data_IF_260122426661
#
_entry.id   IF_260122426661
#
_cell.length_a   1.000
_cell.length_b   1.000
_cell.length_c   1.000
_cell.angle_alpha   90.00
_cell.angle_beta   90.00
_cell.angle_gamma   90.00
#
_symmetry.space_group_name_H-M   'P 1'
#
loop_
_entity.id
_entity.type
_entity.pdbx_description
1 polymer ?
#
# COMPACT_ATOMS: atom_id res chain seq x y z
N UNK A 1 -12.18 14.93 38.25
CA UNK A 1 -12.21 13.87 39.38
C UNK A 1 -13.53 12.96 38.89
N UNK A 2 -12.85 11.83 38.24
CA UNK A 2 -13.27 10.72 38.18
C UNK A 2 -12.44 8.99 38.52
N UNK A 3 -12.61 8.39 39.68
CA UNK A 3 -11.73 7.67 39.81
C UNK A 3 -11.95 6.72 39.08
N UNK A 4 -11.21 6.05 37.81
CA UNK A 4 -11.41 4.32 37.42
C UNK A 4 -10.11 3.61 38.30
N UNK A 5 -10.68 2.95 38.70
CA UNK A 5 -9.48 2.00 39.78
C UNK A 5 -8.67 1.28 38.21
N UNK A 6 -7.39 1.00 38.97
CA UNK A 6 -6.13 0.19 38.69
C UNK A 6 -6.48 -0.60 37.55
N UNK A 7 -6.27 -1.19 36.40
CA UNK A 7 -5.81 -2.00 35.52
C UNK A 7 -4.67 -1.94 34.57
N UNK A 8 -3.33 -3.15 35.09
CA UNK A 8 -2.07 -2.78 34.55
C UNK A 8 -2.47 -2.32 32.69
N UNK A 9 -2.21 -0.94 32.65
CA UNK A 9 -1.71 -0.55 31.38
C UNK A 9 -0.08 -1.19 31.32
N UNK A 10 0.37 -1.98 30.50
CA UNK A 10 1.18 -2.68 29.93
C UNK A 10 1.32 -1.07 28.74
N UNK A 11 2.32 -0.46 29.43
CA UNK A 11 3.17 0.90 28.63
C UNK A 11 4.01 0.50 27.90
N UNK A 12 4.22 -0.14 26.72
CA UNK A 12 5.22 -0.17 25.76
C UNK A 12 5.70 0.86 24.89
N UNK A 13 7.08 1.12 24.60
CA UNK A 13 7.49 1.65 23.50
C UNK A 13 7.19 1.36 22.35
N UNK A 14 6.48 3.20 21.69
CA UNK A 14 6.02 2.46 20.64
C UNK A 14 7.09 2.55 19.76
N UNK A 15 7.47 1.53 18.24
CA UNK A 15 8.37 1.59 17.58
C UNK A 15 8.42 2.70 17.25
N UNK A 16 10.18 3.29 16.40
CA UNK A 16 10.18 4.27 16.49
C UNK A 16 9.73 4.86 15.18
N UNK A 17 9.16 3.82 14.17
CA UNK A 17 8.35 4.09 12.99
C UNK A 17 6.82 4.35 12.69
N UNK A 18 6.08 4.63 13.75
CA UNK A 18 4.53 4.40 14.61
C UNK A 18 4.20 5.70 14.18
N UNK A 19 4.75 6.80 15.00
CA UNK A 19 4.56 8.33 14.65
C UNK A 19 5.87 9.02 14.80
N UNK A 20 7.01 9.47 14.10
CA UNK A 20 8.15 10.28 14.20
C UNK A 20 7.45 11.11 14.63
N UNK A 21 7.39 11.56 16.30
CA UNK A 21 6.90 13.15 16.72
C UNK A 21 8.50 13.45 17.24
N UNK A 22 9.43 12.68 16.85
CA UNK A 22 10.93 13.75 16.99
C UNK A 22 10.85 14.17 15.75
N UNK A 23 10.21 14.22 14.91
CA UNK A 23 10.30 14.92 13.60
C UNK A 23 9.60 15.94 13.49
N UNK A 24 8.44 16.19 14.08
CA UNK A 24 7.51 17.35 14.23
C UNK A 24 8.51 18.55 14.20
N UNK A 25 9.18 18.35 15.38
CA UNK A 25 10.15 19.91 15.94
C UNK A 25 10.83 20.08 14.81
N UNK A 26 11.35 19.22 13.57
CA UNK A 26 11.79 19.23 12.62
C UNK A 26 11.30 20.13 11.32
N UNK A 27 10.04 19.67 11.21
CA UNK A 27 9.12 20.37 10.66
C UNK A 27 9.31 21.70 10.45
N UNK A 28 8.55 21.83 12.20
CA UNK A 28 8.38 23.12 12.44
C UNK A 28 9.55 24.21 12.46
N UNK A 29 10.82 23.56 12.54
CA UNK A 29 12.26 24.29 12.14
C UNK A 29 12.26 24.89 11.02
N UNK A 30 12.23 23.74 9.82
CA UNK A 30 12.10 24.22 8.45
C UNK A 30 10.93 24.60 8.01
N UNK A 31 9.66 25.39 8.81
CA UNK A 31 8.55 26.06 8.20
C UNK A 31 9.13 27.49 7.80
N UNK A 32 8.21 27.93 6.38
CA UNK A 32 9.23 28.90 6.22
C UNK A 32 7.58 29.72 5.57
N UNK A 33 7.48 30.99 5.93
CA UNK A 33 6.58 31.59 5.29
C UNK A 33 6.60 32.20 3.75
N UNK A 34 4.97 31.81 3.64
CA UNK A 34 4.48 31.74 2.27
C UNK A 34 3.79 32.53 2.08
N UNK A 35 3.15 33.18 0.49
CA UNK A 35 1.83 33.96 0.81
C UNK A 35 0.62 33.57 0.56
N UNK A 36 0.58 32.47 -0.06
CA UNK A 36 -0.70 31.65 -0.51
C UNK A 36 -0.42 30.72 -0.15
N UNK A 37 -1.56 29.23 0.11
CA UNK A 37 -1.41 27.75 -0.35
C UNK A 37 -3.06 27.74 -0.79
N UNK A 38 -2.87 26.42 -2.03
CA UNK A 38 -4.23 25.54 -1.85
C UNK A 38 -4.43 24.15 -1.77
N UNK A 39 -5.24 23.88 -1.51
CA UNK A 39 -5.33 21.94 -2.01
C UNK A 39 -6.26 21.85 -2.81
N UNK A 40 -5.92 21.33 -3.94
CA UNK A 40 -6.66 21.48 -5.18
C UNK A 40 -6.86 22.86 -5.53
N UNK A 41 -8.29 22.74 -6.23
CA UNK A 41 -8.68 24.15 -6.21
C UNK A 41 -9.17 25.17 -5.41
N UNK A 42 -8.72 24.81 -4.17
CA UNK A 42 -9.55 25.55 -2.95
C UNK A 42 -8.20 26.43 -1.97
N UNK A 43 -8.56 27.68 -1.68
CA UNK A 43 -7.72 28.37 -1.45
C UNK A 43 -7.32 28.22 0.55
N UNK A 44 -6.35 28.19 1.15
CA UNK A 44 -6.34 27.71 2.61
C UNK A 44 -6.39 29.37 2.91
N UNK A 45 -7.71 29.82 3.92
CA UNK A 45 -7.57 31.14 4.10
C UNK A 45 -7.36 31.16 5.61
N UNK A 46 -5.85 32.22 5.27
CA UNK A 46 -5.29 32.29 6.65
C UNK A 46 -5.33 33.61 7.00
N UNK A 47 -5.90 34.33 7.91
CA UNK A 47 -7.55 35.37 8.51
C UNK A 47 -6.17 36.09 9.32
N UNK A 48 -4.78 35.52 9.96
CA UNK A 48 -3.72 36.07 10.89
C UNK A 48 -2.39 36.66 9.55
N UNK A 49 -2.70 36.01 8.78
CA UNK A 49 -1.47 36.64 7.82
C UNK A 49 -0.79 35.45 8.09
N UNK A 50 0.03 34.80 8.89
CA UNK A 50 0.86 34.22 9.35
C UNK A 50 0.89 32.49 9.04
N UNK A 51 1.11 32.61 7.70
CA UNK A 51 1.00 31.42 6.59
C UNK A 51 2.57 30.96 6.29
N UNK A 52 2.69 29.10 6.89
CA UNK A 52 4.10 29.01 6.23
C UNK A 52 3.33 27.66 5.85
N UNK A 53 4.86 27.20 4.59
CA UNK A 53 4.99 25.84 4.61
C UNK A 53 6.08 25.46 5.19
N UNK A 54 5.67 23.68 5.20
CA UNK A 54 6.74 22.51 5.32
C UNK A 54 6.37 21.33 5.29
N UNK A 55 7.00 20.40 5.69
CA UNK A 55 7.15 19.43 4.78
C UNK A 55 6.96 18.50 6.45
N UNK A 56 6.54 17.10 6.62
CA UNK A 56 6.79 15.78 8.09
C UNK A 56 6.34 14.51 6.81
N UNK A 57 7.22 13.82 6.81
CA UNK A 57 7.88 12.47 6.08
C UNK A 57 7.31 12.57 5.39
N UNK A 58 7.39 13.50 4.07
CA UNK A 58 7.33 13.63 2.61
C UNK A 58 6.00 13.99 2.14
N UNK A 59 4.95 14.68 3.34
CA UNK A 59 4.30 15.18 3.03
C UNK A 59 4.02 16.91 3.14
N UNK A 60 4.07 17.46 2.51
CA UNK A 60 3.60 18.75 2.32
C UNK A 60 2.72 19.50 3.30
N UNK A 61 2.64 20.49 3.58
CA UNK A 61 1.88 21.10 4.70
C UNK A 61 1.99 22.67 4.93
N UNK A 62 1.04 23.41 4.82
CA UNK A 62 0.32 24.54 4.61
C UNK A 62 -0.44 24.70 6.35
N UNK A 63 0.69 25.71 7.09
CA UNK A 63 0.41 25.85 8.78
C UNK A 63 -0.38 27.33 8.58
N UNK A 64 -1.27 27.46 9.36
CA UNK A 64 -2.05 28.69 9.50
C UNK A 64 -1.82 29.43 10.95
N UNK A 65 -1.17 29.69 11.86
CA UNK A 65 -0.63 30.36 13.34
C UNK A 65 -2.02 31.67 13.67
N UNK A 66 -2.39 31.20 14.22
CA UNK A 66 -3.98 31.73 14.91
C UNK A 66 -3.04 32.39 16.22
N UNK A 67 -1.93 32.70 17.06
CA UNK A 67 -1.40 33.20 18.09
C UNK A 67 -1.60 32.30 19.40
N UNK A 68 -2.34 32.68 20.18
CA UNK A 68 -2.65 32.25 21.23
C UNK A 68 -3.32 30.79 21.62
N UNK A 69 -4.81 31.04 20.39
CA UNK A 69 -5.19 30.21 19.50
C UNK A 69 -5.00 29.06 19.26
N UNK A 70 -3.60 28.11 19.04
CA UNK A 70 -2.59 27.61 18.06
C UNK A 70 -2.52 27.89 16.88
N UNK A 71 -2.24 26.78 16.06
CA UNK A 71 -2.44 26.71 14.61
C UNK A 71 -3.24 25.68 14.09
N UNK A 72 -3.13 25.26 12.62
CA UNK A 72 -4.05 24.73 11.79
C UNK A 72 -2.87 24.54 10.75
N UNK A 73 -2.73 23.43 10.22
CA UNK A 73 -1.83 22.57 9.42
C UNK A 73 -2.49 22.21 8.44
N UNK A 74 -2.79 21.92 7.47
CA UNK A 74 -3.32 21.66 6.18
C UNK A 74 -2.45 20.67 5.40
N UNK A 75 -3.31 19.48 5.01
CA UNK A 75 -2.12 18.73 3.80
C UNK A 75 -3.13 18.19 2.73
N UNK A 76 -2.99 17.42 1.96
CA UNK A 76 -3.92 16.91 1.43
C UNK A 76 -5.11 15.78 1.84
N UNK A 77 -4.50 15.08 2.39
CA UNK A 77 -5.22 13.84 3.37
C UNK A 77 -4.92 14.55 5.02
N UNK A 78 -4.87 15.25 5.55
CA UNK A 78 -4.76 15.39 6.99
C UNK A 78 -5.13 16.62 7.38
N UNK A 79 -5.83 17.05 8.10
CA UNK A 79 -5.54 18.41 9.01
C UNK A 79 -5.65 18.33 10.50
N UNK A 80 -4.59 18.83 10.76
CA UNK A 80 -3.62 18.90 12.02
C UNK A 80 -4.17 19.84 12.69
N UNK A 81 -5.05 19.87 14.34
CA UNK A 81 -5.61 21.23 14.91
C UNK A 81 -4.70 21.09 15.82
N UNK A 82 -3.89 22.24 16.12
CA UNK A 82 -2.70 22.56 17.47
C UNK A 82 -3.48 23.27 18.42
N UNK A 83 -4.07 23.03 19.67
CA UNK A 83 -4.22 23.70 20.74
C UNK A 83 -2.80 24.03 21.89
N UNK A 84 -2.92 25.26 22.44
CA UNK A 84 -1.75 25.47 24.00
C UNK A 84 -2.45 24.97 24.93
N UNK A 85 -2.20 24.42 25.66
CA UNK A 85 -2.27 24.16 27.34
C UNK A 85 -2.16 25.11 28.10
N UNK A 86 -2.74 26.10 29.10
CA UNK A 86 -2.24 27.24 30.22
C UNK A 86 -1.20 26.38 30.49
N UNK A 87 -1.15 25.32 31.67
CA UNK A 87 -0.57 24.33 32.54
C UNK A 87 0.11 23.67 31.57
N UNK A 88 1.72 23.35 31.64
CA UNK A 88 2.67 22.35 31.52
C UNK A 88 2.03 21.19 32.01
N UNK A 89 1.38 20.12 30.65
CA UNK A 89 1.15 19.06 31.01
C UNK A 89 2.59 17.78 31.87
N UNK A 90 2.47 17.56 33.23
CA UNK A 90 3.28 16.89 33.71
C UNK A 90 3.22 15.17 33.33
N UNK A 91 4.41 15.32 31.96
CA UNK A 91 4.84 14.28 31.95
C UNK A 91 5.81 13.43 32.76
N UNK A 92 4.67 12.69 32.94
CA UNK A 92 5.67 11.16 34.22
C UNK A 92 6.21 10.65 33.13
N UNK A 93 7.42 10.33 33.68
CA UNK A 93 8.08 8.80 33.08
C UNK A 93 7.71 7.54 33.55
N UNK A 94 6.94 6.84 32.13
CA UNK A 94 5.81 5.42 32.38
C UNK A 94 7.19 4.71 33.16
N UNK A 95 6.69 3.69 34.10
CA UNK A 95 6.96 2.89 34.45
C UNK A 95 6.79 1.67 33.41
N UNK A 96 8.29 1.36 33.10
CA UNK A 96 8.57 0.24 32.04
C UNK A 96 8.57 -1.49 32.61
N UNK A 97 7.45 -2.10 32.08
CA UNK A 97 7.48 -3.44 32.65
C UNK A 97 8.88 -4.01 31.53
N UNK A 98 9.96 -4.29 31.86
CA UNK A 98 11.07 -5.65 31.82
C UNK A 98 12.15 -4.52 31.88
N UNK A 99 12.64 -4.03 32.10
CA UNK A 99 14.06 -3.83 32.32
C UNK A 99 14.60 -2.68 31.62
N UNK A 100 13.71 -2.53 30.33
CA UNK A 100 14.23 -1.76 28.83
C UNK A 100 14.67 0.32 29.69
N UNK A 101 15.43 0.37 28.75
CA UNK A 101 16.22 1.54 29.64
C UNK A 101 15.75 2.57 28.15
N UNK A 102 15.01 3.59 28.80
CA UNK A 102 14.29 4.79 27.99
C UNK A 102 15.63 6.05 28.43
N UNK A 103 16.84 5.77 27.01
CA UNK A 103 18.02 7.17 27.05
C UNK A 103 16.82 8.35 26.80
N UNK A 104 17.43 9.25 28.07
CA UNK A 104 17.01 10.70 28.02
C UNK A 104 17.50 11.63 27.20
N UNK A 105 16.57 12.05 25.78
CA UNK A 105 16.83 12.54 24.61
C UNK A 105 17.60 13.80 25.50
N UNK A 106 18.61 14.38 24.53
CA UNK A 106 19.34 15.98 24.27
C UNK A 106 17.47 17.04 23.72
N UNK A 107 17.41 18.16 24.48
CA UNK A 107 16.53 19.04 23.87
C UNK A 107 17.08 19.13 22.42
N UNK A 108 15.88 19.43 21.64
CA UNK A 108 16.50 20.19 20.73
C UNK A 108 16.36 21.25 20.48
N UNK A 109 17.19 22.08 19.63
CA UNK A 109 17.03 23.58 19.64
C UNK A 109 15.97 23.77 18.40
N UNK A 110 15.46 25.27 19.08
CA UNK A 110 13.99 25.44 18.02
C UNK A 110 14.53 26.59 17.19
N UNK A 111 14.02 27.13 15.87
CA UNK A 111 14.07 28.15 15.02
C UNK A 111 13.37 29.25 15.98
N UNK A 112 13.15 31.13 15.53
CA UNK A 112 12.30 31.65 16.24
C UNK A 112 10.60 31.50 15.78
N UNK A 113 10.89 31.17 14.31
CA UNK A 113 9.73 30.40 13.68
C UNK A 113 8.92 29.22 14.18
N UNK A 114 9.66 28.09 14.60
CA UNK A 114 9.43 26.92 15.42
C UNK A 114 8.75 27.54 16.95
N UNK A 115 9.61 28.27 17.53
CA UNK A 115 9.30 28.66 18.67
C UNK A 115 8.09 29.63 18.90
N UNK A 116 7.78 30.21 17.71
CA UNK A 116 6.23 31.02 17.60
C UNK A 116 5.05 29.90 17.48
N UNK A 117 5.76 28.88 16.67
CA UNK A 117 4.61 28.31 16.33
C UNK A 117 4.20 26.76 17.58
N UNK A 118 5.19 26.82 18.40
CA UNK A 118 4.93 25.49 20.04
C UNK A 118 4.63 26.36 21.22
N UNK A 119 4.60 27.80 20.86
CA UNK A 119 4.46 28.74 22.21
C UNK A 119 3.39 29.88 22.07
N UNK A 120 2.63 30.13 20.74
CA UNK A 120 1.62 30.96 20.60
C UNK A 120 2.31 32.49 20.42
N UNK A 121 3.96 32.37 20.49
CA UNK A 121 4.13 33.69 20.62
C UNK A 121 4.27 34.79 18.94
N UNK A 122 4.48 35.66 19.38
CA UNK A 122 4.72 36.79 18.10
C UNK A 122 5.42 36.16 16.90
N UNK A 123 5.32 35.98 15.63
CA UNK A 123 6.04 35.45 14.34
C UNK A 123 7.41 36.61 14.51
N UNK A 124 8.47 36.57 14.01
CA UNK A 124 9.52 37.16 13.59
C UNK A 124 8.76 38.11 12.49
N UNK A 125 9.05 39.41 12.74
CA UNK A 125 8.46 40.47 12.00
C UNK A 125 8.97 40.19 10.34
N UNK A 126 7.98 40.49 9.84
CA UNK A 126 8.28 40.17 7.48
C UNK A 126 8.72 41.61 7.19
N UNK A 127 9.75 42.62 8.05
CA UNK A 127 10.34 43.49 7.55
C UNK A 127 11.38 43.74 7.41
N UNK A 128 12.45 42.65 6.84
CA UNK A 128 12.90 41.87 5.98
C UNK A 128 12.90 41.90 4.73
N UNK A 129 13.27 43.49 3.73
CA UNK A 129 13.36 43.06 2.14
C UNK A 129 13.94 41.76 1.82
N UNK A 130 13.13 41.17 1.34
CA UNK A 130 13.38 39.54 0.58
C UNK A 130 13.41 39.46 -1.02
N UNK A 131 15.03 39.15 -0.95
CA UNK A 131 15.38 39.49 -2.19
C UNK A 131 14.74 38.06 -3.74
N UNK A 132 14.02 36.82 -2.89
CA UNK A 132 13.12 35.90 -3.53
C UNK A 132 11.78 36.11 -3.58
N UNK A 133 11.35 35.88 -4.67
CA UNK A 133 9.70 35.80 -4.92
C UNK A 133 9.20 34.68 -4.30
N UNK A 134 8.29 35.21 -2.66
CA UNK A 134 7.73 34.03 -2.37
C UNK A 134 6.70 33.12 -3.54
N UNK A 135 6.63 32.30 -3.15
CA UNK A 135 5.58 31.21 -4.64
C UNK A 135 4.52 30.66 -3.95
N UNK A 136 3.18 30.29 -4.11
CA UNK A 136 2.10 30.04 -3.80
C UNK A 136 2.65 28.30 -4.13
N UNK A 137 2.01 27.68 -2.81
CA UNK A 137 2.01 26.70 -2.40
C UNK A 137 1.06 25.44 -2.63
N UNK A 138 0.79 25.06 -4.21
CA UNK A 138 -0.29 24.18 -4.40
C UNK A 138 -0.02 22.77 -3.62
N UNK A 139 -0.54 22.76 -3.10
CA UNK A 139 -0.51 21.02 -2.68
C UNK A 139 -1.70 20.06 -3.22
N UNK A 140 -1.70 19.02 -4.01
CA UNK A 140 -2.70 17.84 -4.30
C UNK A 140 -3.71 17.96 -4.21
N UNK A 141 -4.97 17.49 -4.29
CA UNK A 141 -6.60 16.94 -3.85
C UNK A 141 -6.06 15.88 -2.94
N UNK A 142 -7.15 15.47 -2.01
CA UNK A 142 -7.42 14.18 -1.35
C UNK A 142 -7.13 13.48 -2.38
N UNK A 143 -8.33 13.12 -3.60
CA UNK A 143 -8.75 12.40 -4.19
C UNK A 143 -8.18 12.57 -5.87
N UNK A 144 -7.89 11.64 -6.89
CA UNK A 144 -8.21 11.75 -8.08
C UNK A 144 -9.35 11.78 -9.44
N UNK A 145 -9.58 12.60 -9.70
CA UNK A 145 -10.37 12.21 -11.07
C UNK A 145 -10.09 11.81 -11.97
N UNK A 146 -10.54 10.73 -13.00
CA UNK A 146 -10.18 10.02 -14.16
C UNK A 146 -9.36 10.91 -15.34
N UNK A 147 -8.24 10.37 -15.94
CA UNK A 147 -7.63 11.11 -16.33
C UNK A 147 -7.99 10.27 -18.21
N UNK A 148 -8.39 9.16 -17.87
CA UNK A 148 -9.02 7.86 -19.14
C UNK A 148 -10.41 8.30 -19.78
N UNK A 149 -10.79 7.34 -20.69
CA UNK A 149 -12.30 7.13 -20.60
C UNK A 149 -12.34 6.10 -19.31
N UNK A 150 -13.33 6.32 -18.33
CA UNK A 150 -14.20 5.68 -17.82
C UNK A 150 -14.50 4.43 -18.23
N UNK A 151 -14.34 2.86 -17.94
CA UNK A 151 -14.75 1.29 -18.35
C UNK A 151 -14.95 0.84 -17.26
N UNK A 152 -15.54 -0.18 -17.29
CA UNK A 152 -15.90 -1.26 -16.43
C UNK A 152 -14.85 -1.91 -16.07
N UNK A 153 -14.53 -2.25 -14.40
CA UNK A 153 -13.37 -3.01 -13.56
C UNK A 153 -13.81 -4.27 -13.10
N UNK A 154 -12.73 -5.29 -13.40
CA UNK A 154 -13.07 -6.61 -13.05
C UNK A 154 -11.69 -6.68 -11.93
N UNK A 155 -11.54 -7.13 -10.73
CA UNK A 155 -10.88 -7.06 -9.59
C UNK A 155 -10.65 -9.01 -9.43
N UNK A 156 -9.34 -8.76 -9.64
CA UNK A 156 -9.09 -10.85 -9.36
C UNK A 156 -8.59 -10.74 -8.21
N UNK A 157 -8.64 -11.14 -7.25
CA UNK A 157 -8.50 -11.84 -6.19
C UNK A 157 -7.26 -12.73 -5.82
N UNK A 158 -6.06 -12.86 -5.22
CA UNK A 158 -4.75 -13.82 -5.11
C UNK A 158 -5.34 -15.50 -4.14
N UNK A 159 -4.02 -15.81 -4.05
CA UNK A 159 -4.32 -17.28 -3.37
C UNK A 159 -5.27 -17.09 -2.02
N UNK A 160 -6.30 -18.12 -1.45
CA UNK A 160 -6.48 -18.44 -0.47
C UNK A 160 -7.76 -17.92 -0.12
N UNK A 161 -8.70 -18.27 -1.34
CA UNK A 161 -10.11 -18.12 -1.35
C UNK A 161 -10.63 -19.69 -1.69
N UNK A 162 -11.42 -20.26 -0.96
CA UNK A 162 -12.02 -21.58 -1.31
C UNK A 162 -13.33 -21.61 -2.03
N UNK A 163 -13.63 -20.38 -2.23
CA UNK A 163 -15.01 -20.23 -2.91
C UNK A 163 -15.51 -19.86 -4.08
N UNK A 164 -15.87 -20.30 -5.20
CA UNK A 164 -16.10 -19.87 -6.05
C UNK A 164 -18.12 -19.65 -6.52
N UNK A 165 -18.00 -18.20 -7.18
CA UNK A 165 -19.46 -18.13 -7.82
C UNK A 165 -19.07 -17.81 -9.16
N UNK A 166 -20.16 -17.96 -9.71
CA UNK A 166 -20.51 -18.06 -11.22
C UNK A 166 -20.46 -16.80 -11.66
N UNK A 167 -21.10 -15.70 -11.14
CA UNK A 167 -21.55 -14.09 -11.34
C UNK A 167 -20.11 -13.26 -10.79
N UNK A 168 -20.01 -12.28 -11.14
CA UNK A 168 -19.45 -11.49 -10.91
C UNK A 168 -20.10 -10.35 -9.57
N UNK A 169 -19.90 -10.05 -8.83
CA UNK A 169 -19.68 -9.68 -7.18
C UNK A 169 -19.70 -8.35 -7.04
N UNK A 170 -20.49 -7.43 -6.60
CA UNK A 170 -20.75 -5.90 -6.25
C UNK A 170 -19.73 -5.67 -4.73
N UNK A 171 -19.41 -6.85 -4.30
CA UNK A 171 -18.39 -6.60 -3.00
C UNK A 171 -17.62 -7.57 -3.00
N UNK A 172 -16.24 -7.46 -2.42
CA UNK A 172 -14.91 -8.36 -2.24
C UNK A 172 -15.53 -9.20 -0.82
N UNK A 173 -16.86 -8.90 -0.32
CA UNK A 173 -16.62 -9.73 0.90
C UNK A 173 -17.05 -11.27 0.82
N UNK A 174 -16.75 -12.06 -0.84
CA UNK A 174 -16.70 -13.33 -0.74
C UNK A 174 -15.70 -13.55 -1.29
N UNK A 175 -14.16 -12.70 -1.22
CA UNK A 175 -13.17 -13.28 -1.61
C UNK A 175 -12.14 -13.57 -0.21
N UNK A 176 -12.95 -13.76 0.98
CA UNK A 176 -12.18 -14.27 2.10
C UNK A 176 -11.46 -12.92 2.70
N UNK A 177 -11.33 -11.72 2.35
CA UNK A 177 -10.64 -10.80 3.03
C UNK A 177 -9.42 -10.70 1.95
N UNK A 178 -9.36 -11.52 1.11
CA UNK A 178 -8.17 -11.18 -0.33
C UNK A 178 -7.87 -10.01 -0.87
N UNK A 179 -9.09 -8.90 -0.73
CA UNK A 179 -9.19 -8.29 -1.93
C UNK A 179 -9.81 -7.02 -1.02
N UNK A 180 -9.36 -5.60 -1.08
CA UNK A 180 -10.06 -4.51 -0.33
C UNK A 180 -11.28 -4.08 -0.96
N UNK A 181 -12.10 -3.07 -0.95
CA UNK A 181 -13.32 -2.17 -1.55
C UNK A 181 -12.87 -0.98 -2.26
N UNK A 182 -13.00 -1.38 -3.86
CA UNK A 182 -12.75 0.14 -4.60
C UNK A 182 -13.58 1.02 -4.87
N UNK A 183 -15.14 0.34 -4.69
CA UNK A 183 -16.13 1.10 -5.07
C UNK A 183 -16.79 2.35 -5.22
N UNK A 184 -16.23 2.98 -4.25
CA UNK A 184 -15.74 4.61 -4.08
C UNK A 184 -14.20 5.30 -4.81
N UNK A 185 -13.56 4.30 -4.52
CA UNK A 185 -12.00 4.56 -4.82
C UNK A 185 -11.25 4.25 -6.06
N UNK A 186 -12.73 4.41 -7.38
CA UNK A 186 -12.13 3.77 -8.33
C UNK A 186 -12.93 4.89 -9.67
N UNK A 187 -12.35 6.33 -9.84
CA UNK A 187 -12.90 7.24 -10.53
C UNK A 187 -13.34 6.60 -12.32
N UNK A 188 -11.97 5.67 -12.24
CA UNK A 188 -12.16 5.60 -14.03
C UNK A 188 -12.94 4.64 -14.24
N UNK A 189 -13.60 3.68 -12.99
CA UNK A 189 -14.62 2.31 -13.47
C UNK A 189 -15.88 2.56 -13.64
N UNK A 190 -16.57 2.29 -14.81
CA UNK A 190 -17.67 2.38 -14.57
C UNK A 190 -18.37 1.89 -13.83
N UNK A 191 -18.38 0.83 -13.46
CA UNK A 191 -18.71 -0.45 -12.26
C UNK A 191 -17.61 -1.02 -12.00
N UNK A 192 -17.68 -1.50 -10.45
CA UNK A 192 -16.54 -2.42 -10.05
C UNK A 192 -16.96 -3.42 -9.76
N UNK A 193 -16.41 -4.36 -10.01
CA UNK A 193 -16.94 -6.00 -10.27
C UNK A 193 -15.67 -6.50 -9.63
N UNK A 194 -16.28 -7.75 -8.77
CA UNK A 194 -15.39 -8.98 -8.14
C UNK A 194 -15.43 -10.43 -8.72
N UNK A 195 -14.28 -11.13 -9.07
CA UNK A 195 -14.03 -11.95 -9.51
C UNK A 195 -14.45 -13.52 -7.92
N UNK A 196 -14.83 -13.97 -7.85
CA UNK A 196 -14.54 -14.66 -6.46
C UNK A 196 -14.36 -16.29 -7.48
N UNK A 197 -13.39 -17.07 -7.08
CA UNK A 197 -12.77 -18.15 -7.53
C UNK A 197 -11.90 -18.95 -6.60
N UNK A 198 -11.79 -20.14 -6.69
CA UNK A 198 -11.48 -21.28 -6.29
C UNK A 198 -9.84 -21.25 -6.56
N UNK A 199 -9.25 -20.36 -5.66
CA UNK A 199 -7.71 -19.88 -5.49
C UNK A 199 -6.84 -20.56 -4.50
N UNK A 200 -7.45 -21.94 -4.04
CA UNK A 200 -6.87 -23.09 -2.52
C UNK A 200 -6.58 -24.32 -3.53
N UNK A 201 -7.21 -24.52 -4.26
CA UNK A 201 -7.85 -26.03 -4.98
C UNK A 201 -6.96 -26.31 -6.00
N UNK A 202 -6.50 -25.22 -6.80
CA UNK A 202 -6.32 -24.92 -8.16
C UNK A 202 -4.97 -24.63 -8.18
N UNK A 203 -3.96 -24.87 -9.20
CA UNK A 203 -2.55 -24.38 -9.24
C UNK A 203 -2.70 -22.97 -10.21
N UNK A 204 -1.89 -22.02 -10.04
CA UNK A 204 -1.85 -21.13 -10.78
C UNK A 204 -1.77 -21.71 -12.22
N UNK A 205 -1.49 -22.59 -12.51
CA UNK A 205 -0.92 -23.37 -13.87
C UNK A 205 -2.65 -23.88 -14.47
N UNK A 206 -3.54 -24.27 -13.00
CA UNK A 206 -4.69 -24.80 -13.98
C UNK A 206 -5.14 -24.66 -15.39
N UNK A 207 -5.41 -25.34 -15.97
CA UNK A 207 -6.48 -25.03 -17.32
C UNK A 207 -7.64 -24.09 -17.31
N UNK A 208 -8.67 -24.40 -16.34
CA UNK A 208 -9.86 -24.39 -16.48
C UNK A 208 -9.61 -23.40 -15.10
N UNK A 209 -9.16 -22.66 -14.25
CA UNK A 209 -8.55 -21.60 -13.80
C UNK A 209 -8.04 -20.49 -14.34
N UNK A 210 -7.55 -20.50 -15.71
CA UNK A 210 -7.42 -19.86 -16.52
C UNK A 210 -8.38 -19.33 -17.39
N UNK A 211 -9.18 -20.03 -18.13
CA UNK A 211 -10.43 -20.00 -18.71
C UNK A 211 -11.23 -19.29 -17.75
N UNK A 212 -11.05 -19.59 -16.39
CA UNK A 212 -12.22 -19.19 -15.22
C UNK A 212 -11.88 -17.27 -15.75
N UNK A 213 -10.65 -17.29 -15.31
CA UNK A 213 -10.20 -15.70 -15.40
C UNK A 213 -10.80 -14.77 -16.33
N UNK A 214 -10.55 -15.26 -17.59
CA UNK A 214 -10.69 -14.86 -18.80
C UNK A 214 -12.17 -14.48 -19.44
N UNK A 215 -13.05 -15.84 -18.88
CA UNK A 215 -14.63 -15.77 -18.96
C UNK A 215 -14.79 -14.55 -18.10
N UNK A 216 -14.61 -14.80 -16.51
CA UNK A 216 -15.01 -13.00 -15.96
C UNK A 216 -14.67 -11.65 -16.92
N UNK A 217 -13.72 -12.25 -17.37
CA UNK A 217 -12.87 -10.84 -17.71
C UNK A 217 -14.01 -10.30 -19.30
N UNK A 218 -14.14 -11.40 -20.13
CA UNK A 218 -14.65 -11.15 -21.06
C UNK A 218 -16.65 -10.72 -20.85
N UNK A 219 -17.26 -11.28 -19.58
CA UNK A 219 -18.27 -10.79 -19.74
C UNK A 219 -18.59 -9.31 -19.35
N UNK A 220 -17.53 -8.49 -18.89
CA UNK A 220 -17.83 -6.96 -18.16
C UNK A 220 -18.34 -6.41 -19.13
N UNK A 221 -17.45 -6.14 -20.48
CA UNK A 221 -17.28 -5.15 -21.10
C UNK A 221 -18.42 -6.12 -22.75
N UNK A 222 -19.38 -5.09 -22.75
CA UNK A 222 -20.32 -5.39 -24.27
C UNK A 222 -19.35 -5.41 -25.32
N UNK A 223 -18.41 -4.57 -25.16
CA UNK A 223 -17.13 -4.44 -26.51
C UNK A 223 -16.52 -5.53 -26.05
N UNK A 224 -16.16 -6.74 -25.49
CA UNK A 224 -15.61 -8.10 -25.53
C UNK A 224 -16.10 -8.76 -26.83
N UNK A 225 -14.98 -9.16 -27.63
CA UNK A 225 -15.14 -10.20 -28.36
C UNK A 225 -14.85 -11.95 -27.62
N UNK A 226 -16.15 -11.95 -27.19
CA UNK A 226 -16.45 -13.64 -26.27
C UNK A 226 -16.48 -14.84 -27.54
N UNK A 227 -16.31 -14.48 -28.84
CA UNK A 227 -16.28 -15.46 -29.59
C UNK A 227 -14.78 -16.12 -30.22
N UNK A 228 -13.98 -14.31 -30.33
CA UNK A 228 -12.28 -14.88 -30.47
C UNK A 228 -11.65 -14.29 -28.87
N UNK A 229 -12.21 -14.69 -27.85
CA UNK A 229 -11.85 -14.29 -26.53
C UNK A 229 -10.71 -12.91 -26.62
N UNK A 230 -11.16 -12.13 -27.10
CA UNK A 230 -10.57 -10.54 -26.95
C UNK A 230 -11.00 -9.48 -25.89
N UNK A 231 -10.53 -9.60 -25.19
CA UNK A 231 -11.41 -8.47 -23.80
C UNK A 231 -11.14 -6.93 -24.17
N UNK A 232 -11.76 -6.34 -24.07
CA UNK A 232 -12.26 -4.97 -25.09
C UNK A 232 -12.91 -4.10 -23.80
N UNK A 233 -12.11 -2.78 -23.59
CA UNK A 233 -12.53 -1.37 -22.62
C UNK A 233 -13.11 -2.10 -21.59
N UNK A 234 -12.25 -2.70 -20.85
CA UNK A 234 -12.18 -3.34 -19.72
C UNK A 234 -10.80 -2.78 -18.61
N UNK A 235 -10.69 -2.64 -17.38
CA UNK A 235 -9.74 -2.77 -16.70
C UNK A 235 -9.86 -3.66 -15.95
N UNK A 236 -8.86 -4.86 -16.50
CA UNK A 236 -8.59 -5.71 -15.40
C UNK A 236 -7.40 -5.72 -14.28
N UNK A 237 -7.96 -5.85 -13.09
CA UNK A 237 -6.93 -5.64 -11.64
C UNK A 237 -6.60 -6.96 -11.01
N UNK A 238 -5.50 -7.38 -11.33
CA UNK A 238 -5.00 -8.77 -10.32
C UNK A 238 -4.25 -8.66 -9.51
N UNK A 239 -4.69 -9.17 -8.42
CA UNK A 239 -3.55 -8.94 -7.36
C UNK A 239 -3.09 -10.31 -6.69
N UNK A 240 -1.86 -10.53 -6.45
CA UNK A 240 -0.99 -11.48 -5.88
C UNK A 240 -0.80 -12.89 -7.07
N UNK A 241 -1.63 -14.24 -6.25
CA UNK A 241 -1.44 -15.22 -7.21
C UNK A 241 -2.61 -15.22 -8.88
N UNK A 242 -3.27 -13.90 -8.90
CA UNK A 242 -4.41 -14.03 -9.91
C UNK A 242 -3.76 -12.88 -11.14
N UNK A 243 -2.40 -12.69 -10.70
CA UNK A 243 -1.18 -12.11 -11.95
C UNK A 243 -0.85 -12.73 -12.97
N UNK A 244 -0.15 -14.00 -11.87
CA UNK A 244 0.06 -15.76 -12.73
C UNK A 244 -0.55 -16.31 -13.02
N UNK A 245 -1.87 -16.06 -12.67
CA UNK A 245 -3.18 -16.58 -13.57
C UNK A 245 -3.77 -16.08 -14.99
N UNK A 246 -3.87 -14.92 -15.08
CA UNK A 246 -3.97 -14.07 -15.78
C UNK A 246 -2.88 -14.45 -16.87
N UNK A 247 -1.63 -14.07 -16.53
CA UNK A 247 -0.67 -14.16 -17.13
C UNK A 247 -0.58 -15.22 -18.12
N UNK A 248 -0.47 -16.39 -17.50
CA UNK A 248 -0.39 -17.92 -17.97
C UNK A 248 -1.86 -17.64 -19.31
N UNK A 249 -3.11 -17.43 -18.62
CA UNK A 249 -4.51 -17.27 -19.45
C UNK A 249 -4.08 -16.47 -20.63
N UNK A 250 -2.92 -15.34 -20.87
CA UNK A 250 -2.75 -14.81 -21.90
C UNK A 250 -1.57 -15.54 -22.79
N UNK A 251 -0.59 -16.07 -22.01
CA UNK A 251 0.37 -16.98 -23.00
C UNK A 251 0.22 -18.26 -23.64
N UNK A 252 -0.82 -18.86 -22.85
CA UNK A 252 -1.55 -19.87 -23.43
C UNK A 252 -2.42 -19.71 -24.64
N UNK A 253 -3.48 -18.50 -24.56
CA UNK A 253 -4.13 -17.96 -25.37
C UNK A 253 -5.51 -18.19 -25.09
N UNK A 254 -5.99 -18.60 -24.37
CA UNK A 254 -7.38 -18.66 -23.32
C UNK A 254 -7.88 -17.67 -23.60
N UNK A 255 -7.37 -15.97 -23.73
CA UNK A 255 -7.78 -14.86 -24.20
C UNK A 255 -6.51 -13.80 -24.09
N UNK A 256 -6.87 -12.32 -24.89
CA UNK A 256 -6.13 -11.45 -25.14
C UNK A 256 -6.74 -10.21 -24.72
N UNK A 257 -6.05 -9.51 -24.79
CA UNK A 257 -6.20 -7.76 -24.33
C UNK A 257 -6.50 -7.03 -25.34
N UNK A 258 -7.37 -6.53 -26.07
CA UNK A 258 -7.46 -5.90 -27.20
C UNK A 258 -7.82 -4.23 -27.06
N UNK A 259 -8.59 -3.54 -27.65
CA UNK A 259 -8.59 -2.31 -28.18
C UNK A 259 -8.85 -1.50 -26.45
N UNK A 260 -8.68 -0.90 -25.77
CA UNK A 260 -9.64 -0.21 -24.63
C UNK A 260 -8.87 -1.04 -23.16
N UNK A 261 -9.00 -2.13 -23.34
CA UNK A 261 -8.12 -2.80 -22.06
C UNK A 261 -6.79 -2.47 -21.80
N UNK A 262 -7.44 -2.56 -20.35
CA UNK A 262 -5.86 -2.09 -19.41
C UNK A 262 -5.77 -3.12 -18.33
N UNK A 263 -4.47 -3.68 -17.98
CA UNK A 263 -3.77 -4.47 -16.92
C UNK A 263 -3.57 -3.79 -15.72
N UNK A 264 -4.17 -3.74 -15.00
CA UNK A 264 -3.12 -3.18 -13.64
C UNK A 264 -2.88 -4.28 -13.02
N UNK A 265 -1.35 -4.83 -12.51
CA UNK A 265 -0.98 -5.82 -11.68
C UNK A 265 -0.46 -5.63 -10.27
N UNK A 266 -0.91 -6.46 -9.12
CA UNK A 266 -0.67 -5.93 -7.71
C UNK A 266 0.18 -6.80 -7.74
N UNK A 267 1.44 -6.68 -6.46
CA UNK A 267 1.94 -7.88 -5.88
C UNK A 267 2.09 -9.42 -6.72
N UNK A 268 2.21 -9.15 -8.08
CA UNK A 268 1.98 -10.79 -8.53
C UNK A 268 3.38 -11.57 -8.55
N UNK A 269 3.63 -12.68 -8.00
CA UNK A 269 4.99 -13.57 -7.81
C UNK A 269 5.34 -13.73 -8.89
N UNK A 270 5.63 -13.13 -10.24
CA UNK A 270 6.05 -13.44 -11.61
C UNK A 270 7.64 -14.51 -11.13
N UNK A 271 7.92 -14.61 -10.36
CA UNK A 271 9.22 -15.99 -10.08
C UNK A 271 8.53 -17.03 -8.59
N UNK A 272 7.48 -16.67 -8.32
CA UNK A 272 7.12 -17.43 -6.96
C UNK A 272 7.44 -16.62 -5.56
N UNK A 273 7.43 -17.18 -4.67
CA UNK A 273 7.49 -16.88 -3.38
C UNK A 273 8.00 -17.56 -2.57
N UNK A 274 9.58 -17.21 -1.54
CA UNK A 274 9.66 -17.83 -0.78
C UNK A 274 9.01 -18.63 0.70
N UNK A 275 8.25 -17.80 0.65
CA UNK A 275 6.77 -18.35 1.35
C UNK A 275 6.09 -19.74 1.11
N UNK A 276 6.33 -20.55 -0.36
CA UNK A 276 5.85 -21.40 -0.74
C UNK A 276 7.24 -22.62 -0.14
N UNK A 277 8.31 -22.37 -0.82
CA UNK A 277 9.25 -22.97 -0.25
C UNK A 277 9.59 -23.47 1.08
N UNK A 278 9.17 -22.55 2.49
CA UNK A 278 9.41 -22.38 3.34
C UNK A 278 8.05 -23.42 3.95
N UNK A 279 6.98 -23.30 3.54
CA UNK A 279 6.04 -24.31 3.70
C UNK A 279 6.16 -25.91 2.94
N UNK A 280 6.71 -26.23 1.82
CA UNK A 280 6.83 -26.98 1.53
C UNK A 280 8.44 -27.82 1.82
N UNK A 281 9.28 -27.23 2.74
CA UNK A 281 10.00 -27.91 3.74
C UNK A 281 9.90 -28.06 5.20
N UNK A 282 9.02 -27.54 5.75
CA UNK A 282 7.90 -27.48 7.18
C UNK A 282 6.78 -28.23 7.32
N UNK A 283 6.55 -28.96 5.95
CA UNK A 283 5.75 -30.39 5.98
C UNK A 283 6.44 -31.37 5.37
N UNK A 284 7.69 -31.26 4.67
CA UNK A 284 8.26 -32.23 4.02
C UNK A 284 9.54 -33.40 5.43
N UNK A 285 9.81 -32.55 5.86
CA UNK A 285 11.12 -32.55 6.92
C UNK A 285 10.24 -31.88 8.43
N UNK A 286 10.78 -33.22 9.39
CA UNK A 286 11.23 -33.05 10.84
C UNK A 286 11.40 -31.77 11.70
N UNK A 287 10.98 -30.61 10.89
CA UNK A 287 10.63 -29.44 11.58
C UNK A 287 10.51 -28.60 12.96
N UNK A 288 11.09 -29.05 13.83
CA UNK A 288 11.14 -28.39 15.39
C UNK A 288 11.00 -26.93 15.58
N UNK A 289 12.40 -26.14 14.43
CA UNK A 289 12.70 -25.09 14.88
C UNK A 289 11.82 -23.70 14.41
N UNK A 290 9.90 -24.00 13.66
CA UNK A 290 9.83 -22.99 13.22
C UNK A 290 8.58 -22.49 14.20
N UNK A 291 8.67 -21.14 14.12
CA UNK A 291 8.01 -19.68 15.19
C UNK A 291 7.10 -20.11 14.64
N UNK A 292 6.49 -20.86 15.95
CA UNK A 292 4.68 -21.47 15.17
C UNK A 292 3.88 -20.37 14.98
N UNK A 293 4.00 -19.32 15.60
CA UNK A 293 3.10 -17.84 14.81
C UNK A 293 2.99 -17.91 13.15
N UNK A 294 4.35 -18.68 12.70
CA UNK A 294 4.48 -18.28 11.21
C UNK A 294 3.77 -19.60 10.58
N UNK A 295 3.38 -20.66 10.95
CA UNK A 295 2.58 -21.95 10.83
C UNK A 295 0.96 -21.77 10.81
N UNK A 296 0.85 -20.75 12.15
CA UNK A 296 -1.12 -20.74 12.12
C UNK A 296 -1.12 -19.54 11.15
N UNK A 297 -0.01 -18.61 10.22
CA UNK A 297 -0.46 -17.43 9.74
C UNK A 297 -0.74 -17.95 8.09
N UNK A 298 0.39 -19.09 8.13
CA UNK A 298 0.99 -19.22 6.53
C UNK A 298 0.48 -21.25 6.36
N UNK A 299 0.18 -21.46 7.17
CA UNK A 299 0.09 -23.56 6.92
C UNK A 299 -1.51 -23.57 7.26
N UNK A 300 -1.83 -24.50 6.09
CA UNK A 300 -2.82 -25.60 6.43
C UNK A 300 -2.09 -27.20 6.14
N UNK A 301 -2.70 -27.86 6.73
CA UNK A 301 -2.23 -29.48 6.60
C UNK A 301 -3.32 -30.29 5.64
N UNK A 302 -2.92 -30.85 4.34
CA UNK A 302 -1.94 -30.90 3.70
C UNK A 302 -1.90 -29.49 2.60
N UNK A 303 -0.80 -29.19 2.20
CA UNK A 303 -0.26 -27.68 1.91
C UNK A 303 -1.34 -27.72 0.60
N UNK A 304 -2.07 -26.83 0.51
CA UNK A 304 -3.06 -26.64 -0.95
C UNK A 304 -2.17 -25.99 -2.46
N UNK A 305 -2.85 -27.29 -2.85
CA UNK A 305 -2.24 -27.50 -4.37
C UNK A 305 -1.46 -25.74 -5.05
N UNK A 306 -2.41 -24.51 -4.54
CA UNK A 306 -2.46 -23.33 -4.90
C UNK A 306 -1.24 -23.37 -4.26
N UNK A 307 -0.72 -23.32 -3.09
CA UNK A 307 0.64 -22.95 -2.63
C UNK A 307 1.96 -23.72 -2.86
N UNK A 308 1.22 -25.04 -3.62
CA UNK A 308 2.71 -25.86 -3.81
C UNK A 308 3.07 -25.19 -5.35
N UNK A 309 2.25 -24.75 -6.00
CA UNK A 309 2.70 -24.02 -7.23
C UNK A 309 2.80 -22.60 -7.37
N UNK A 310 3.23 -21.96 -6.11
CA UNK A 310 3.57 -21.01 -5.93
C UNK A 310 5.37 -20.80 -5.60
N UNK A 311 6.03 -22.06 -5.46
CA UNK A 311 7.66 -22.21 -5.02
C UNK A 311 8.60 -21.52 -6.09
N UNK A 312 8.99 -21.03 -5.70
CA UNK A 312 10.40 -20.27 -6.22
C UNK A 312 11.12 -21.03 -7.56
N UNK A 313 10.60 -20.23 -8.72
CA UNK A 313 11.34 -20.74 -9.71
C UNK A 313 13.30 -20.76 -9.62
N UNK A 314 13.53 -21.95 -9.73
CA UNK A 314 14.31 -22.62 -9.86
C UNK A 314 15.04 -23.03 -8.77
N UNK A 315 14.08 -23.14 -7.65
CA UNK A 315 14.45 -23.51 -6.29
C UNK A 315 14.34 -25.38 -6.28
N UNK A 316 14.16 -25.84 -4.84
CA UNK A 316 14.79 -27.34 -4.94
C UNK A 316 13.02 -27.67 -4.83
N UNK A 317 12.15 -27.32 -4.62
CA UNK A 317 10.51 -27.49 -4.61
C UNK A 317 10.34 -27.28 -6.18
N UNK A 318 10.66 -26.83 -6.84
CA UNK A 318 10.49 -26.25 -8.32
C UNK A 318 10.78 -27.10 -9.54
N UNK A 319 10.40 -27.13 -10.52
CA UNK A 319 10.41 -28.27 -11.68
C UNK A 319 10.63 -27.55 -13.01
N UNK A 320 10.87 -28.28 -14.22
CA UNK A 320 11.32 -27.90 -15.30
C UNK A 320 9.99 -27.23 -15.88
N UNK A 321 8.54 -27.96 -15.44
CA UNK A 321 7.25 -27.44 -16.01
C UNK A 321 7.21 -26.56 -15.83
N UNK A 322 7.28 -26.35 -14.07
CA UNK A 322 6.73 -25.03 -13.27
C UNK A 322 7.66 -24.00 -13.83
N UNK A 323 8.77 -24.09 -14.37
CA UNK A 323 9.61 -23.07 -14.37
C UNK A 323 9.88 -22.34 -15.80
N UNK A 324 9.19 -23.31 -16.96
CA UNK A 324 9.03 -23.27 -18.30
C UNK A 324 7.41 -22.31 -17.92
N UNK A 325 6.60 -23.02 -17.30
CA UNK A 325 5.14 -21.88 -17.02
C UNK A 325 5.90 -20.04 -16.75
N UNK A 326 6.65 -19.99 -15.42
CA UNK A 326 7.10 -19.20 -15.27
C UNK A 326 7.41 -18.34 -16.24
N UNK A 327 8.43 -18.45 -17.23
CA UNK A 327 9.47 -18.07 -18.01
C UNK A 327 7.93 -17.25 -19.13
N UNK A 328 7.04 -18.19 -19.43
CA UNK A 328 5.77 -17.83 -20.87
C UNK A 328 5.02 -16.81 -19.94
N UNK A 329 4.82 -16.86 -18.30
CA UNK A 329 4.08 -15.82 -17.57
C UNK A 329 4.71 -14.80 -17.78
N UNK A 330 6.39 -14.67 -17.57
CA UNK A 330 6.83 -13.17 -17.70
C UNK A 330 6.70 -12.42 -18.72
N UNK A 331 6.96 -13.33 -20.18
CA UNK A 331 6.55 -12.52 -21.21
C UNK A 331 5.40 -12.14 -21.62
N UNK A 332 4.34 -12.53 -20.74
CA UNK A 332 2.82 -12.49 -21.56
C UNK A 332 2.64 -11.14 -20.58
N UNK A 333 3.19 -11.69 -18.86
CA UNK A 333 3.25 -10.35 -18.18
C UNK A 333 3.97 -8.42 -18.86
N UNK A 334 5.33 -9.17 -18.86
CA UNK A 334 6.13 -7.96 -20.10
C UNK A 334 5.34 -7.40 -20.96
N UNK A 335 4.39 -8.29 -21.64
CA UNK A 335 4.23 -7.64 -23.35
C UNK A 335 2.63 -6.90 -23.04
N UNK A 336 1.66 -7.12 -21.77
CA UNK A 336 0.66 -6.92 -21.52
C UNK A 336 0.41 -5.76 -20.71
N UNK A 337 1.18 -5.75 -19.25
CA UNK A 337 0.74 -4.99 -18.67
C UNK A 337 0.74 -3.47 -18.51
N UNK A 338 0.11 -2.77 -18.03
CA UNK A 338 -0.21 -1.16 -18.62
C UNK A 338 0.72 -0.69 -17.14
N UNK A 339 0.05 -1.07 -16.37
CA UNK A 339 0.95 -0.15 -14.80
C UNK A 339 0.75 -1.68 -13.76
N UNK A 340 1.73 -1.56 -12.79
CA UNK A 340 1.96 -2.26 -11.97
C UNK A 340 2.51 -1.96 -10.09
N UNK A 341 1.95 -2.36 -9.19
CA UNK A 341 2.50 -2.18 -7.79
C UNK A 341 3.01 -3.09 -7.51
N UNK A 342 4.07 -3.39 -7.19
CA UNK A 342 5.39 -4.00 -6.23
C UNK A 342 5.38 -3.70 -5.17
N UNK A 343 5.14 -3.96 -3.86
CA UNK A 343 5.56 -3.71 -2.27
C UNK A 343 6.76 -4.16 -2.37
N UNK A 344 8.01 -3.43 -1.32
CA UNK A 344 9.40 -3.36 -1.33
C UNK A 344 9.22 -3.44 0.35
N UNK A 345 8.19 -3.82 1.42
CA UNK A 345 8.90 -3.03 2.84
C UNK A 345 7.27 -3.96 3.41
N UNK A 346 7.62 -5.25 4.33
CA UNK A 346 6.91 -5.85 4.92
C UNK A 346 5.98 -5.14 6.19
N UNK A 347 6.73 -3.88 6.77
CA UNK A 347 6.03 -3.22 7.54
C UNK A 347 5.02 -2.51 7.35
N UNK A 348 4.87 -1.99 5.92
CA UNK A 348 3.79 -1.51 5.46
C UNK A 348 2.84 -0.46 6.22
N UNK A 349 1.68 -0.57 6.32
CA UNK A 349 0.84 0.80 6.95
C UNK A 349 0.25 0.14 7.89
N UNK A 350 0.42 0.90 9.53
CA UNK A 350 0.06 0.64 10.71
C UNK A 350 -1.22 0.15 10.37
N UNK A 351 -1.79 -1.24 10.82
CA UNK A 351 -2.90 -2.04 10.68
C UNK A 351 -3.29 -3.37 11.73
N UNK A 352 -4.01 -4.05 11.26
CA UNK A 352 -4.31 -5.31 11.94
C UNK A 352 -3.61 -6.62 11.41
N UNK A 353 -3.04 -6.54 9.77
CA UNK A 353 -2.45 -7.23 9.10
C UNK A 353 -0.99 -6.86 8.84
N UNK A 354 -0.41 -5.72 9.45
CA UNK A 354 1.10 -5.62 10.07
C UNK A 354 1.81 -6.21 10.72
N UNK A 355 1.42 -6.94 12.20
CA UNK A 355 2.21 -7.66 12.78
C UNK A 355 2.27 -8.97 12.09
N UNK A 356 1.54 -9.76 11.26
CA UNK A 356 1.55 -11.03 10.32
C UNK A 356 2.56 -11.23 9.35
N UNK A 357 2.53 -10.27 8.60
CA UNK A 357 3.56 -9.88 7.69
C UNK A 357 4.34 -9.53 7.72
N UNK A 358 5.14 -8.55 8.84
CA UNK A 358 6.00 -8.31 9.40
C UNK A 358 6.75 -9.83 10.27
N UNK A 359 6.49 -10.32 10.54
CA UNK A 359 7.03 -11.82 11.20
C UNK A 359 6.79 -12.43 10.12
N UNK A 360 5.89 -12.95 9.10
CA UNK A 360 6.84 -13.39 7.74
C UNK A 360 8.10 -12.60 6.59
N UNK A 361 7.82 -11.32 6.85
CA UNK A 361 8.81 -10.69 5.95
C UNK A 361 10.15 -10.71 6.69
N UNK A 362 10.56 -10.73 8.05
CA UNK A 362 11.16 -10.87 8.77
C UNK A 362 11.82 -12.50 9.07
N UNK A 363 11.29 -13.53 9.30
CA UNK A 363 11.67 -14.70 9.72
C UNK A 363 11.36 -15.91 8.11
N UNK A 364 10.99 -15.61 7.22
CA UNK A 364 10.81 -16.08 6.02
C UNK A 364 11.90 -16.03 5.23
N UNK A 365 12.41 -16.96 4.83
CA UNK A 365 14.09 -17.21 4.02
C UNK A 365 13.57 -16.81 2.44
N UNK A 366 13.52 -15.16 2.91
CA UNK A 366 13.39 -14.26 1.61
C UNK A 366 14.57 -13.72 0.78
N UNK A 367 14.73 -13.65 -0.58
CA UNK A 367 16.08 -13.70 -1.55
C UNK A 367 16.71 -12.12 -1.36
N UNK A 368 15.75 -11.22 -0.94
CA UNK A 368 15.56 -10.12 -0.08
C UNK A 368 15.10 -9.29 1.10
N UNK A 369 15.67 -8.51 1.34
CA UNK A 369 14.61 -7.75 2.15
C UNK A 369 13.84 -7.01 1.55
N UNK A 370 14.28 -6.30 0.40
CA UNK A 370 12.93 -5.87 -0.46
C UNK A 370 11.97 -7.06 -0.56
N UNK A 371 10.84 -7.06 0.39
CA UNK A 371 9.30 -7.95 0.32
C UNK A 371 8.53 -7.21 1.03
N UNK A 372 7.46 -7.91 0.11
CA UNK A 372 6.04 -7.67 1.38
C UNK A 372 5.42 -8.22 2.29
N UNK A 373 6.10 -9.11 3.25
CA UNK A 373 5.89 -9.78 3.36
C UNK A 373 5.61 -11.58 3.17
N UNK A 374 6.01 -11.81 1.81
CA UNK A 374 5.20 -12.54 1.37
C UNK A 374 5.74 -12.93 -0.28
N UNK A 375 5.72 -11.57 -0.78
CA UNK A 375 6.54 -11.55 -2.42
C UNK A 375 7.40 -10.60 -2.17
N UNK A 376 8.69 -10.89 -2.74
CA UNK A 376 10.04 -10.68 -3.28
C UNK A 376 9.39 -9.47 -3.82
N UNK A 377 10.22 -8.07 -4.09
CA UNK A 377 9.76 -7.28 -4.98
C UNK A 377 10.42 -7.76 -6.23
N UNK A 378 11.94 -8.20 -6.29
CA UNK A 378 12.22 -8.83 -7.90
C UNK A 378 11.35 -9.65 -8.20
N UNK A 379 10.54 -10.74 -7.12
CA UNK A 379 9.41 -11.33 -7.92
C UNK A 379 7.96 -11.08 -8.75
N UNK A 380 8.26 -9.79 -7.90
CA UNK A 380 7.02 -8.89 -8.71
C UNK A 380 7.28 -8.13 -9.95
N UNK A 381 8.49 -7.44 -10.26
CA UNK A 381 9.32 -6.57 -10.75
C UNK A 381 9.55 -7.23 -12.40
N UNK A 382 9.93 -8.59 -12.06
CA UNK A 382 10.80 -9.75 -13.06
C UNK A 382 9.58 -9.54 -14.55
N UNK A 383 10.42 -8.91 -15.33
CA UNK A 383 9.73 -8.90 -16.81
C UNK A 383 9.42 -7.88 -17.17
N UNK A 384 9.42 -7.00 -16.03
CA UNK A 384 9.25 -5.39 -16.47
C UNK A 384 10.56 -4.38 -15.94
N UNK A 385 10.53 -3.10 -16.30
CA UNK A 385 12.02 -2.43 -15.87
C UNK A 385 11.92 -1.99 -15.00
N UNK A 386 13.17 -2.26 -14.42
CA UNK A 386 13.35 -1.79 -13.18
C UNK A 386 13.37 -0.63 -12.53
N UNK A 387 13.70 0.14 -13.56
CA UNK A 387 14.16 1.56 -13.73
C UNK A 387 13.28 2.65 -13.94
N UNK A 388 11.84 1.91 -14.56
CA UNK A 388 10.74 2.44 -14.74
C UNK A 388 9.72 2.80 -13.42
N UNK A 389 10.33 1.66 -12.11
CA UNK A 389 9.77 2.19 -10.78
C UNK A 389 9.78 3.16 -9.85
N UNK A 390 9.17 3.56 -9.91
CA UNK A 390 9.13 4.85 -8.25
C UNK A 390 8.76 4.35 -6.93
N UNK A 391 8.82 5.42 -6.12
CA UNK A 391 8.22 5.70 -5.09
C UNK A 391 6.38 6.22 -4.40
N UNK A 392 6.29 7.18 -5.35
CA UNK A 392 5.27 8.00 -5.76
C UNK A 392 3.81 7.50 -6.47
N UNK A 393 2.76 7.34 -4.93
CA UNK A 393 1.22 6.84 -5.45
C UNK A 393 1.24 7.68 -7.21
N UNK A 394 2.10 8.59 -8.09
CA UNK A 394 1.80 9.07 -9.01
C UNK A 394 2.72 8.52 -10.50
N UNK A 395 3.51 6.94 -9.62
CA UNK A 395 3.93 6.50 -10.75
C UNK A 395 3.38 5.11 -11.27
N UNK A 396 3.65 5.25 -12.57
CA UNK A 396 2.45 4.21 -12.98
C UNK A 396 3.25 2.42 -12.78
N UNK A 397 4.28 2.63 -12.39
CA UNK A 397 5.28 1.12 -11.79
C UNK A 397 5.45 1.78 -10.33
N UNK A 398 4.93 1.03 -9.14
CA UNK A 398 4.93 1.99 -8.44
C UNK A 398 5.87 0.68 -7.41
N UNK A 399 6.62 1.50 -6.78
CA UNK A 399 7.34 0.90 -5.84
C UNK A 399 7.08 0.93 -4.49
N UNK A 400 6.07 0.64 -3.38
CA UNK A 400 5.68 1.03 -2.34
C UNK A 400 6.43 0.68 -1.18
N UNK A 401 6.22 1.14 0.00
CA UNK A 401 6.43 0.69 1.63
C UNK A 401 5.13 0.26 1.62
N UNK A 402 4.83 -1.06 1.17
CA UNK A 402 3.37 -1.57 1.51
C UNK A 402 3.52 -2.75 1.69
N UNK A 403 3.12 -3.58 2.56
CA UNK A 403 2.61 -5.54 3.38
C UNK A 403 1.96 -5.79 1.63
N UNK A 404 1.70 -7.30 1.65
CA UNK A 404 1.07 -7.44 0.82
C UNK A 404 -0.50 -7.69 0.98
N UNK A 405 -0.83 -7.00 2.18
CA UNK A 405 -2.61 -6.94 2.62
C UNK A 405 -2.84 -5.13 1.96
N UNK A 406 -1.64 -4.67 2.36
CA UNK A 406 -1.89 -3.24 2.05
C UNK A 406 -2.35 -2.55 0.97
N UNK A 407 -1.09 -3.79 -0.13
CA UNK A 407 -0.96 -3.34 -1.80
C UNK A 407 -2.70 -3.79 -2.19
N UNK A 408 -3.01 -4.82 -1.54
CA UNK A 408 -4.52 -4.74 -2.10
C UNK A 408 -5.84 -4.14 -1.62
N UNK A 409 -5.76 -3.20 -0.79
CA UNK A 409 -6.33 -1.96 -0.57
C UNK A 409 -6.92 -2.19 0.80
N UNK A 410 -6.79 -3.32 1.66
CA UNK A 410 -7.23 -3.58 2.68
C UNK A 410 -7.37 -2.99 3.79
N UNK A 411 -6.28 -2.06 3.84
CA UNK A 411 -6.09 -0.84 5.09
C UNK A 411 -6.36 0.60 4.50
N UNK A 412 -6.60 0.49 3.25
CA UNK A 412 -6.59 1.98 2.79
C UNK A 412 -5.50 3.03 2.74
N UNK A 413 -5.18 4.17 2.90
CA UNK A 413 -4.07 5.08 2.18
C UNK A 413 -3.37 5.50 3.86
N UNK A 414 -1.93 5.58 3.84
CA UNK A 414 -0.96 5.95 5.32
C UNK A 414 -1.28 7.41 4.77
N UNK A 415 -1.35 7.95 5.64
CA UNK A 415 -1.46 9.64 6.58
C UNK A 415 -0.14 10.31 5.81
N UNK A 416 1.44 9.74 5.83
CA UNK A 416 2.05 11.12 5.27
C UNK A 416 3.05 10.77 4.24
N UNK A 417 3.21 9.07 3.97
CA UNK A 417 4.14 8.49 2.86
C UNK A 417 3.38 8.88 1.71
N UNK A 418 4.22 9.19 0.32
CA UNK A 418 3.23 8.87 -0.83
C UNK A 418 3.42 7.36 -1.03
N UNK A 419 4.76 6.62 -0.60
CA UNK A 419 5.03 5.61 -0.92
C UNK A 419 4.22 4.55 0.01
N UNK A 420 3.46 5.33 0.55
CA UNK A 420 2.20 4.29 1.29
C UNK A 420 0.67 4.58 0.78
N UNK A 421 0.50 4.91 -0.31
CA UNK A 421 -1.21 5.25 -1.07
C UNK A 421 -1.40 4.37 -2.30
N UNK A 422 -1.79 3.18 -1.36
CA UNK A 422 -2.40 2.06 -2.88
C UNK A 422 -3.21 2.82 -3.25
N UNK A 423 -4.55 3.42 -2.18
CA UNK A 423 -5.61 3.48 -3.04
C UNK A 423 -5.89 4.98 -4.10
N UNK A 424 -5.19 5.89 -3.55
CA UNK A 424 -4.84 7.18 -4.50
C UNK A 424 -4.16 6.90 -5.44
N UNK A 425 -2.96 5.85 -5.13
CA UNK A 425 -2.10 5.14 -6.65
C UNK A 425 -3.18 4.74 -7.52
N UNK A 426 -4.38 3.76 -7.26
CA UNK A 426 -5.40 3.43 -7.94
C UNK A 426 -5.95 4.53 -8.56
N UNK A 427 -6.47 5.50 -7.66
CA UNK A 427 -7.49 6.38 -8.19
C UNK A 427 -6.66 7.55 -9.01
N UNK A 428 -5.59 7.56 -9.04
CA UNK A 428 -4.72 8.71 -10.05
C UNK A 428 -3.95 8.03 -11.14
N UNK A 429 -3.83 6.74 -11.50
CA UNK A 429 -3.33 5.83 -11.95
C UNK A 429 -3.72 6.29 -13.62
N UNK A 430 -5.27 6.29 -14.15
CA UNK A 430 -5.94 5.49 -15.25
C UNK A 430 -6.46 7.12 -15.69
#
# INVERSE_FOLDING_TARGET
MTTVSSDNIDVVCLPQNTLPIKLVITALNNAVPIPSASVGDEAIECTSGNLFKTSFMDTDFAICASGRSGFIASSSDLTVEVEYVDYPAIVQKPMLSGGTSCSVTTATSVTPTALALLTGTSTPNRNSRKLKAEQHMAIEPASCACKSIPRPCVFFHGNGNAKELEELQDTPENTNGRMGNMNEDAPCCTEVKYAVLNTVDYSWADDSLQQNFCDRALRLSESSDKQSGVIQDTVVVTHSMAGLIMSMALATGKCSFGKGATWVAISSPMKGTMAADFLENAFNDDYTEIVGGLFEFLGKCPVPLSRQSLVYQGEKHSNGELNAAYVAAQEAYRSNVSAAMCGNDYDGIFSKYQARLFVAGKFLPHKSLENDGLVEYQSCAIGLDESSFGTSYEDTFYKPQLNHADTVFLTGDGLFKDSKKPVKWFECLL
#
